data_IF_480655494678
#
_entry.id   IF_480655494678
#
_cell.length_a   1.000
_cell.length_b   1.000
_cell.length_c   1.000
_cell.angle_alpha   90.00
_cell.angle_beta   90.00
_cell.angle_gamma   90.00
#
_symmetry.space_group_name_H-M   'P 1'
#
loop_
_entity.id
_entity.type
_entity.pdbx_description
1 polymer ?
#
# COMPACT_ATOMS: atom_id res chain seq x y z
N UNK A 1 -14.96 23.12 19.93
CA UNK A 1 -14.69 21.48 20.16
C UNK A 1 -15.43 21.34 18.88
N UNK A 2 -14.70 21.00 17.46
CA UNK A 2 -15.02 20.67 16.53
C UNK A 2 -15.27 19.16 16.25
N UNK A 3 -16.31 18.64 15.66
CA UNK A 3 -16.93 17.73 15.30
C UNK A 3 -16.41 16.97 14.70
N UNK A 4 -15.04 15.92 14.61
CA UNK A 4 -14.22 15.00 13.65
C UNK A 4 -16.09 14.11 12.75
N UNK A 5 -15.93 14.78 11.83
CA UNK A 5 -17.28 13.76 10.94
C UNK A 5 -16.76 12.30 10.69
N UNK A 6 -17.43 11.97 11.11
CA UNK A 6 -16.75 9.59 11.36
C UNK A 6 -17.17 9.79 9.58
N UNK A 7 -15.65 8.85 9.15
CA UNK A 7 -15.47 8.09 8.06
C UNK A 7 -17.12 7.23 8.42
N UNK A 8 -17.98 7.77 6.68
CA UNK A 8 -19.27 6.81 6.11
C UNK A 8 -18.92 6.20 5.24
N UNK A 9 -17.57 6.14 4.80
CA UNK A 9 -17.50 5.74 3.29
C UNK A 9 -17.38 4.31 3.33
N UNK A 10 -16.55 4.21 4.00
CA UNK A 10 -15.85 2.60 4.38
C UNK A 10 -16.53 1.49 4.44
N UNK A 11 -18.26 1.63 4.69
CA UNK A 11 -19.03 0.48 5.04
C UNK A 11 -19.96 0.38 4.48
N UNK A 12 -20.12 0.88 3.14
CA UNK A 12 -21.29 0.40 2.07
C UNK A 12 -21.03 -1.37 1.32
N UNK A 13 -20.04 -1.35 0.77
CA UNK A 13 -19.50 -2.08 -0.02
C UNK A 13 -19.72 -4.08 0.70
N UNK A 14 -19.27 -3.61 1.74
CA UNK A 14 -18.93 -4.69 2.41
C UNK A 14 -20.27 -5.82 3.86
N UNK A 15 -21.20 -4.68 3.60
CA UNK A 15 -22.39 -5.36 4.48
C UNK A 15 -23.37 -6.18 3.32
N UNK A 16 -23.20 -5.90 2.43
CA UNK A 16 -24.25 -6.17 1.02
C UNK A 16 -23.82 -7.25 0.55
N UNK A 17 -22.58 -7.99 0.51
CA UNK A 17 -21.83 -8.84 -0.23
C UNK A 17 -21.86 -10.54 0.71
N UNK A 18 -22.12 -11.61 -0.07
CA UNK A 18 -21.78 -13.02 0.24
C UNK A 18 -20.66 -13.41 0.60
N UNK A 19 -20.06 -14.41 1.46
CA UNK A 19 -18.71 -14.45 1.07
C UNK A 19 -18.35 -15.16 -0.70
N UNK A 20 -19.14 -15.71 -1.06
CA UNK A 20 -18.73 -16.22 -2.79
C UNK A 20 -18.67 -14.37 -3.70
N UNK A 21 -19.48 -13.60 -3.33
CA UNK A 21 -19.53 -12.30 -4.15
C UNK A 21 -18.23 -11.90 -3.48
N UNK A 22 -17.56 -11.74 -2.42
CA UNK A 22 -16.63 -10.95 -1.97
C UNK A 22 -15.52 -12.13 -2.94
N UNK A 23 -15.49 -13.21 -2.28
CA UNK A 23 -14.16 -13.90 -3.65
C UNK A 23 -14.11 -13.96 -4.86
N UNK A 24 -15.36 -13.95 -5.92
CA UNK A 24 -15.54 -13.36 -6.99
C UNK A 24 -15.07 -11.94 -7.34
N UNK A 25 -15.09 -11.06 -6.52
CA UNK A 25 -14.72 -9.64 -6.55
C UNK A 25 -13.45 -9.41 -6.34
N UNK A 26 -12.58 -10.56 -5.28
CA UNK A 26 -11.09 -10.04 -5.20
C UNK A 26 -10.31 -11.04 -6.33
N UNK A 27 -11.08 -11.69 -7.10
CA UNK A 27 -10.59 -12.70 -7.99
C UNK A 27 -10.60 -11.70 -9.51
N UNK A 28 -11.50 -11.29 -9.74
CA UNK A 28 -11.39 -10.24 -10.78
C UNK A 28 -10.87 -8.99 -10.54
N UNK A 29 -10.52 -8.70 -9.20
CA UNK A 29 -9.80 -7.38 -9.21
C UNK A 29 -8.45 -7.86 -9.43
N UNK A 30 -7.73 -8.95 -8.72
CA UNK A 30 -6.81 -9.65 -8.75
C UNK A 30 -6.36 -9.99 -10.46
N UNK A 31 -6.89 -10.25 -11.45
CA UNK A 31 -6.68 -10.52 -12.81
C UNK A 31 -7.01 -9.10 -13.45
N UNK A 32 -7.51 -7.97 -13.27
CA UNK A 32 -7.23 -6.99 -14.00
C UNK A 32 -6.48 -5.89 -13.62
N UNK A 33 -5.80 -5.88 -11.77
CA UNK A 33 -4.87 -5.59 -11.79
C UNK A 33 -3.45 -6.18 -12.39
N UNK A 34 -3.36 -6.96 -12.51
CA UNK A 34 -2.29 -8.01 -13.17
C UNK A 34 -2.19 -7.84 -14.75
N UNK A 35 -2.97 -7.51 -15.14
CA UNK A 35 -3.35 -7.30 -16.52
C UNK A 35 -2.57 -5.62 -17.19
N UNK A 36 -3.21 -4.94 -15.86
CA UNK A 36 -2.68 -3.69 -16.22
C UNK A 36 -1.37 -3.39 -15.49
N UNK A 37 -1.06 -3.72 -14.89
CA UNK A 37 0.67 -3.83 -14.44
C UNK A 37 1.64 -4.66 -15.61
N UNK A 38 1.30 -5.58 -15.71
CA UNK A 38 1.85 -6.09 -17.50
C UNK A 38 2.43 -5.50 -18.27
N UNK A 39 1.08 -4.70 -18.72
CA UNK A 39 0.81 -3.32 -19.47
C UNK A 39 1.46 -1.95 -19.33
N UNK A 40 1.90 -2.09 -17.82
CA UNK A 40 2.11 -0.52 -17.77
C UNK A 40 1.24 0.30 -17.40
N UNK A 41 -0.05 -0.33 -17.76
CA UNK A 41 -1.77 0.68 -17.23
C UNK A 41 -1.38 0.98 -16.09
N UNK A 42 -0.89 2.04 -15.28
CA UNK A 42 -0.84 2.82 -13.97
C UNK A 42 -2.63 3.04 -13.24
N UNK A 43 -2.78 4.16 -14.58
CA UNK A 43 -4.05 4.52 -14.40
C UNK A 43 -4.98 3.08 -14.34
N UNK A 44 -4.79 2.28 -14.96
CA UNK A 44 -6.23 1.16 -14.91
C UNK A 44 -6.25 0.43 -13.78
N UNK A 45 -4.51 0.45 -12.83
CA UNK A 45 -4.16 -0.44 -11.79
C UNK A 45 -4.44 0.46 -10.82
N UNK A 46 -4.40 1.68 -10.86
CA UNK A 46 -4.96 2.88 -9.56
C UNK A 46 -6.34 3.07 -9.46
N UNK A 47 -7.27 2.81 -10.55
CA UNK A 47 -8.93 2.62 -10.29
C UNK A 47 -9.32 1.32 -10.15
N UNK A 48 -8.47 0.31 -10.02
CA UNK A 48 -8.99 -1.41 -10.06
C UNK A 48 -8.72 -1.39 -8.06
N UNK A 49 -7.28 -0.86 -7.94
CA UNK A 49 -7.16 -0.56 -6.36
C UNK A 49 -7.51 0.16 -5.55
N UNK A 50 -7.68 1.21 -5.89
CA UNK A 50 -8.97 1.95 -5.15
C UNK A 50 -10.16 1.49 -4.55
N UNK A 51 -10.85 0.61 -5.89
CA UNK A 51 -12.09 -0.08 -5.48
C UNK A 51 -11.61 -1.04 -4.58
N UNK A 52 -10.66 -1.74 -4.47
CA UNK A 52 -10.32 -2.81 -3.72
C UNK A 52 -10.08 -2.72 -2.45
N UNK A 53 -9.77 -1.22 -2.21
CA UNK A 53 -9.23 -1.10 -1.19
C UNK A 53 -10.53 -0.63 -0.22
N UNK A 54 -11.64 -0.33 -0.50
CA UNK A 54 -12.97 0.14 0.06
C UNK A 54 -13.55 -1.40 0.55
N UNK A 55 -12.93 -2.72 0.29
CA UNK A 55 -13.49 -3.78 0.56
C UNK A 55 -11.90 -4.25 1.23
N UNK A 56 -10.75 -3.96 1.24
CA UNK A 56 -9.99 -3.98 2.32
C UNK A 56 -9.20 -3.09 2.49
N UNK A 57 -9.43 -2.15 3.63
CA UNK A 57 -9.39 -1.00 3.84
C UNK A 57 -7.53 -0.75 4.72
N UNK A 58 -7.35 -2.04 5.34
CA UNK A 58 -5.70 -2.14 5.60
C UNK A 58 -5.20 -3.05 5.40
N UNK A 59 -5.60 -3.72 4.14
CA UNK A 59 -4.72 -4.87 3.51
C UNK A 59 -3.41 -4.18 3.28
N UNK A 60 -2.24 -4.61 3.68
CA UNK A 60 -0.57 -4.01 3.14
C UNK A 60 -0.71 -3.77 1.91
N UNK A 61 -0.70 -5.15 1.52
CA UNK A 61 -0.37 -5.28 -0.16
C UNK A 61 -0.96 -4.13 -1.47
N UNK A 62 -2.22 -4.14 -0.81
CA UNK A 62 -2.46 -3.64 -1.48
C UNK A 62 -2.89 -1.71 -1.09
N UNK A 63 -2.27 -1.33 -0.19
CA UNK A 63 -1.81 -0.23 0.24
C UNK A 63 -0.62 -0.06 -0.29
N UNK A 64 0.23 -0.61 -0.07
CA UNK A 64 1.92 -1.22 -1.00
C UNK A 64 1.87 -0.67 -2.40
N UNK A 65 0.49 -1.63 -2.87
CA UNK A 65 0.42 -1.25 -4.77
C UNK A 65 -0.30 -0.43 -5.58
N UNK A 66 -0.82 0.69 -4.60
CA UNK A 66 -1.24 1.62 -4.52
C UNK A 66 -0.14 2.40 -4.49
N UNK A 67 0.85 2.41 -3.51
CA UNK A 67 1.98 3.52 -3.38
C UNK A 67 2.90 3.16 -4.34
N UNK A 68 2.99 2.03 -5.21
CA UNK A 68 4.01 2.40 -6.22
C UNK A 68 3.49 2.61 -7.57
N UNK A 69 2.07 2.22 -7.98
CA UNK A 69 1.00 3.30 -8.44
C UNK A 69 1.21 4.31 -8.64
N UNK A 70 0.92 5.09 -7.61
CA UNK A 70 1.06 6.52 -7.25
C UNK A 70 2.31 7.06 -7.70
N UNK A 71 3.65 6.50 -6.89
CA UNK A 71 5.34 6.63 -7.51
C UNK A 71 5.13 6.46 -9.29
N UNK A 72 4.62 5.59 -10.26
CA UNK A 72 4.87 5.61 -11.34
C UNK A 72 3.87 6.77 -11.94
N UNK A 73 2.75 7.07 -11.53
CA UNK A 73 1.95 8.30 -11.96
C UNK A 73 2.69 9.55 -11.55
N UNK A 74 4.17 9.73 -10.46
CA UNK A 74 4.45 10.82 -10.02
C UNK A 74 3.81 11.21 -9.07
N UNK A 75 2.50 10.98 -8.18
CA UNK A 75 2.14 11.34 -7.26
C UNK A 75 2.61 10.79 -6.04
N UNK A 76 3.92 11.69 -5.74
CA UNK A 76 4.69 11.10 -4.58
C UNK A 76 4.15 11.66 -3.42
N UNK A 77 3.29 12.28 -2.86
CA UNK A 77 2.76 12.62 -1.52
C UNK A 77 2.13 11.69 -1.05
N UNK A 78 0.98 11.35 -2.56
CA UNK A 78 -0.29 9.88 -2.08
C UNK A 78 0.70 9.07 -2.30
N UNK A 79 1.87 8.46 -2.80
CA UNK A 79 2.25 7.02 -2.24
C UNK A 79 3.12 7.28 -1.14
N UNK A 80 3.42 8.41 -0.73
CA UNK A 80 3.71 8.06 0.77
C UNK A 80 2.83 8.02 1.95
N UNK A 81 1.76 8.70 1.66
CA UNK A 81 0.57 8.38 2.37
C UNK A 81 -0.10 7.18 2.63
N UNK A 82 -0.40 6.48 1.38
CA UNK A 82 -0.15 5.10 1.35
C UNK A 82 0.56 4.25 2.16
N UNK A 83 2.13 4.45 1.75
CA UNK A 83 3.06 3.47 2.31
C UNK A 83 3.03 3.76 3.97
N UNK A 84 2.83 5.24 4.38
CA UNK A 84 2.51 5.29 5.79
C UNK A 84 1.18 4.96 6.58
N UNK A 85 0.09 4.41 6.02
CA UNK A 85 -1.27 3.83 6.43
C UNK A 85 -0.25 2.25 6.58
N UNK A 86 0.13 1.98 5.66
CA UNK A 86 0.46 0.36 5.85
C UNK A 86 1.50 0.15 6.74
N UNK A 87 2.50 1.13 7.28
CA UNK A 87 3.23 0.78 8.38
C UNK A 87 2.27 0.60 9.39
N UNK A 88 0.90 1.91 9.62
CA UNK A 88 0.48 2.18 10.53
C UNK A 88 -0.67 0.89 11.31
N UNK A 89 -0.95 0.67 9.96
CA UNK A 89 -1.94 -0.33 10.10
C UNK A 89 -1.28 -1.89 10.72
N UNK A 90 -0.16 -2.09 10.61
CA UNK A 90 0.90 -3.18 10.68
C UNK A 90 1.97 -3.08 11.33
N UNK A 91 2.06 -2.52 12.28
CA UNK A 91 3.54 -2.26 12.92
C UNK A 91 4.92 -2.77 13.32
N UNK A 92 3.94 -4.39 13.38
CA UNK A 92 5.01 -5.07 13.75
C UNK A 92 5.19 -5.93 11.92
N UNK A 93 4.51 -6.19 11.25
CA UNK A 93 4.88 -6.99 10.04
C UNK A 93 5.12 -6.01 8.74
N UNK A 94 5.78 -4.70 9.27
CA UNK A 94 6.06 -3.94 7.96
C UNK A 94 7.03 -5.12 7.36
N UNK A 95 6.90 -4.75 5.49
CA UNK A 95 7.62 -5.78 5.45
C UNK A 95 9.08 -5.15 4.65
N UNK A 96 10.39 -5.55 4.32
CA UNK A 96 11.16 -5.19 3.87
C UNK A 96 11.17 -4.11 3.10
N UNK A 97 10.22 -4.24 1.93
CA UNK A 97 10.30 -3.35 0.87
C UNK A 97 9.38 -2.04 1.11
N UNK A 98 8.56 -2.27 1.91
CA UNK A 98 7.73 -0.94 2.35
C UNK A 98 8.81 0.23 3.06
N UNK A 99 9.88 -0.38 3.88
CA UNK A 99 10.92 0.67 4.25
C UNK A 99 11.87 1.20 2.64
N UNK A 100 11.87 0.46 1.58
CA UNK A 100 12.74 0.81 0.54
C UNK A 100 11.86 2.09 -0.37
N UNK A 101 10.68 1.44 -0.03
CA UNK A 101 9.62 1.91 -0.94
C UNK A 101 9.85 3.51 -0.32
N UNK A 102 9.25 3.41 0.70
CA UNK A 102 9.41 4.83 1.81
C UNK A 102 10.80 5.66 1.53
N UNK A 103 12.08 5.52 1.83
CA UNK A 103 13.01 5.59 1.12
C UNK A 103 13.15 6.47 -0.46
N UNK A 104 12.35 5.59 -1.14
CA UNK A 104 12.56 6.43 -2.51
C UNK A 104 11.79 7.12 -2.80
N UNK A 105 10.50 6.97 -2.38
CA UNK A 105 9.25 8.24 -2.34
C UNK A 105 9.55 9.36 -1.75
N UNK A 106 10.57 9.42 -0.41
CA UNK A 106 11.50 10.71 0.04
C UNK A 106 12.29 11.24 -0.60
N UNK A 107 12.95 10.15 -0.84
CA UNK A 107 13.94 10.96 -2.07
C UNK A 107 13.55 11.87 -3.11
N UNK A 108 12.45 11.37 -4.16
CA UNK A 108 11.29 12.04 -4.91
C UNK A 108 10.57 13.35 -4.29
N UNK A 109 10.30 13.50 -2.78
CA UNK A 109 9.72 14.48 -1.81
C UNK A 109 11.28 15.22 -1.89
N UNK A 110 12.78 15.38 -2.29
CA UNK A 110 13.95 15.95 -1.52
C UNK A 110 13.56 16.01 0.10
N UNK A 111 12.95 15.04 0.68
CA UNK A 111 12.96 14.51 2.56
C UNK A 111 14.01 13.84 2.37
N UNK A 112 15.44 14.34 2.74
CA UNK A 112 16.68 13.48 2.85
C UNK A 112 16.37 12.78 4.18
N UNK A 113 15.93 13.78 5.33
CA UNK A 113 16.20 13.21 6.72
C UNK A 113 15.22 11.81 6.84
N UNK A 114 14.08 12.07 6.36
CA UNK A 114 13.22 10.62 5.96
C UNK A 114 13.76 9.50 5.23
N UNK A 115 14.16 10.14 3.77
CA UNK A 115 15.19 9.25 3.14
C UNK A 115 15.98 7.82 3.99
N UNK A 116 16.86 8.95 4.46
CA UNK A 116 17.95 8.22 5.52
C UNK A 116 17.36 7.43 6.49
N UNK A 117 16.02 8.10 6.96
CA UNK A 117 15.68 7.35 7.72
C UNK A 117 15.22 5.86 7.66
N UNK A 118 14.04 5.90 6.66
CA UNK A 118 13.83 4.73 6.00
C UNK A 118 14.49 3.74 5.23
N UNK A 119 15.82 4.09 4.83
CA UNK A 119 16.52 3.46 4.02
C UNK A 119 17.27 2.98 5.34
N UNK A 120 17.60 3.54 6.77
CA UNK A 120 18.41 2.81 7.52
C UNK A 120 17.43 1.35 8.25
N UNK A 121 16.38 1.92 8.14
CA UNK A 121 15.16 0.55 8.82
C UNK A 121 15.28 -0.63 7.52
N UNK A 122 15.02 0.24 6.22
CA UNK A 122 15.30 -1.34 5.25
C UNK A 122 16.83 -2.53 5.43
N UNK A 123 17.68 -1.21 5.48
CA UNK A 123 18.93 -2.05 5.82
C UNK A 123 19.06 -3.22 7.27
N UNK A 124 18.34 -2.61 8.11
CA UNK A 124 18.36 -3.22 9.68
C UNK A 124 17.04 -4.60 9.15
N UNK A 125 16.29 -4.04 8.45
CA UNK A 125 15.58 -5.08 8.41
C UNK A 125 15.93 -6.65 7.75
N UNK A 126 16.63 -5.70 6.45
CA UNK A 126 17.18 -6.93 5.69
C UNK A 126 18.36 -7.67 6.55
N UNK A 127 19.43 -6.94 7.65
CA UNK A 127 20.43 -7.98 8.15
C UNK A 127 19.67 -8.38 9.41
N UNK A 128 18.27 -8.33 9.61
CA UNK A 128 17.97 -9.52 10.57
C UNK A 128 17.35 -10.72 9.99
N UNK A 129 16.25 -10.27 8.80
CA UNK A 129 16.04 -11.50 7.91
C UNK A 129 17.32 -12.47 7.14
N UNK A 130 18.39 -12.24 7.11
CA UNK A 130 19.24 -12.89 7.01
C UNK A 130 19.91 -13.83 8.27
N UNK A 131 20.03 -12.68 9.35
CA UNK A 131 20.42 -13.47 10.72
C UNK A 131 19.54 -14.68 11.13
N UNK A 132 17.82 -14.45 10.85
CA UNK A 132 16.92 -15.58 11.05
C UNK A 132 16.98 -16.38 10.25
N UNK A 133 17.55 -16.79 9.05
CA UNK A 133 17.58 -18.08 8.02
C UNK A 133 18.83 -18.57 8.70
N UNK A 134 19.69 -18.24 9.49
CA UNK A 134 21.02 -19.51 10.43
C UNK A 134 20.87 -19.98 11.65
N UNK A 135 19.24 -19.88 11.67
CA UNK A 135 19.21 -20.80 12.92
C UNK A 135 18.48 -21.39 12.65
#
# INVERSE_FOLDING_TARGET
MKKLNQVKSSNMLNNEMTLEQINQFLASKAQHIQTAFKNRDYLSANQQLLELIQVVPSHQNVLCDLAITEMRLENYQVAYDYLQQAIQYHPHAVEINTYDAMSEVCYFLNDRKKQKHYGRLANQAKKDAVQHEKN
#
